data_IF_110256395343
#
_entry.id   IF_110256395343
#
_cell.length_a   1.000
_cell.length_b   1.000
_cell.length_c   1.000
_cell.angle_alpha   90.00
_cell.angle_beta   90.00
_cell.angle_gamma   90.00
#
_symmetry.space_group_name_H-M   'P 1'
#
loop_
_entity.id
_entity.type
_entity.pdbx_description
1 polymer ?
#
# COMPACT_ATOMS: atom_id res chain seq x y z
N UNK A 1 33.51 7.56 18.48
CA UNK A 1 32.67 8.42 18.53
C UNK A 1 32.04 7.41 17.38
N UNK A 2 32.76 6.75 16.92
CA UNK A 2 32.11 5.51 15.99
C UNK A 2 31.38 4.58 16.90
N UNK A 3 32.18 4.15 17.87
CA UNK A 3 31.29 2.75 18.74
C UNK A 3 30.01 3.71 19.59
N UNK A 4 29.41 4.34 19.28
CA UNK A 4 28.78 5.03 19.87
C UNK A 4 27.76 5.03 19.27
N UNK A 5 28.00 5.44 17.64
CA UNK A 5 26.68 5.16 16.69
C UNK A 5 26.40 4.44 16.04
N UNK A 6 27.43 2.89 16.77
CA UNK A 6 27.70 1.47 16.02
C UNK A 6 25.96 0.94 17.38
N UNK A 7 26.61 1.23 18.39
CA UNK A 7 25.47 1.25 19.48
C UNK A 7 24.14 1.83 19.51
N UNK A 8 24.12 3.10 19.14
CA UNK A 8 22.86 3.60 18.99
C UNK A 8 22.15 2.82 17.81
N UNK A 9 22.65 2.37 16.37
CA UNK A 9 21.99 1.60 15.61
C UNK A 9 21.53 0.36 15.94
N UNK A 10 22.43 -0.35 16.79
CA UNK A 10 22.34 -1.24 17.42
C UNK A 10 20.97 -1.57 18.29
N UNK A 11 20.63 -0.66 19.00
CA UNK A 11 19.36 -0.26 19.74
C UNK A 11 18.53 0.33 19.11
N UNK A 12 18.56 0.79 17.83
CA UNK A 12 17.43 1.58 16.68
C UNK A 12 16.62 0.21 16.43
N UNK A 13 15.16 0.20 17.15
CA UNK A 13 14.25 -1.25 16.62
C UNK A 13 13.06 -0.67 15.86
N UNK A 14 13.74 0.51 15.17
CA UNK A 14 12.61 1.18 14.00
C UNK A 14 12.95 -0.16 12.86
N UNK A 15 11.55 -0.65 11.73
CA UNK A 15 11.42 -1.13 10.88
C UNK A 15 11.86 0.03 9.31
N UNK A 16 12.97 1.03 9.52
CA UNK A 16 13.19 2.45 8.93
C UNK A 16 13.99 1.44 7.80
N UNK A 17 14.47 0.01 7.30
CA UNK A 17 14.70 -0.52 6.27
C UNK A 17 14.00 -1.93 5.71
N UNK A 18 13.63 -2.08 4.25
CA UNK A 18 13.20 -3.91 4.13
C UNK A 18 13.69 -4.53 4.94
N UNK A 19 15.19 -4.84 4.83
CA UNK A 19 15.99 -5.98 5.83
C UNK A 19 15.41 -5.80 7.25
N UNK A 20 15.59 -5.10 8.23
CA UNK A 20 14.85 -4.88 9.23
C UNK A 20 13.59 -4.84 9.61
N UNK A 21 12.63 -4.64 8.16
CA UNK A 21 10.99 -4.93 8.66
C UNK A 21 10.87 -6.00 8.28
N UNK A 22 11.25 -7.06 7.59
CA UNK A 22 11.42 -8.17 7.30
C UNK A 22 11.71 -8.95 8.64
N UNK A 23 13.22 -9.10 9.12
CA UNK A 23 13.69 -9.04 10.45
C UNK A 23 12.97 -8.80 11.49
N UNK A 24 12.08 -7.72 12.08
CA UNK A 24 11.58 -7.71 13.14
C UNK A 24 9.62 -8.02 12.72
N UNK A 25 9.17 -8.07 11.58
CA UNK A 25 7.59 -8.50 11.35
C UNK A 25 7.63 -10.26 10.81
N UNK A 26 8.89 -10.24 10.21
CA UNK A 26 8.69 -11.74 9.79
C UNK A 26 7.60 -11.95 8.46
N UNK A 27 7.36 -10.68 7.55
CA UNK A 27 6.59 -10.11 6.26
C UNK A 27 7.79 -9.90 5.52
N UNK A 28 7.53 -10.62 4.48
CA UNK A 28 8.25 -9.93 2.66
C UNK A 28 7.82 -8.78 2.81
N UNK A 29 8.54 -7.83 2.28
CA UNK A 29 8.34 -6.60 2.36
C UNK A 29 7.83 -6.26 0.48
N UNK A 30 6.57 -6.17 0.10
CA UNK A 30 5.69 -6.00 -1.24
C UNK A 30 6.58 -4.61 -1.78
N UNK A 31 6.71 -3.52 -1.21
CA UNK A 31 6.91 -1.80 -1.79
C UNK A 31 7.65 -1.12 -0.17
N UNK A 32 7.90 0.09 -0.77
CA UNK A 32 8.34 1.29 0.53
C UNK A 32 8.04 2.15 -0.32
N UNK A 33 7.29 3.02 0.34
CA UNK A 33 6.83 4.58 0.01
C UNK A 33 7.13 5.56 0.72
N UNK A 34 8.19 6.76 -0.10
CA UNK A 34 8.50 7.66 0.93
C UNK A 34 7.41 8.41 1.55
N UNK A 35 8.48 9.77 2.17
CA UNK A 35 7.67 10.41 2.89
C UNK A 35 7.36 11.76 1.90
N UNK A 36 6.09 12.06 1.50
CA UNK A 36 5.75 13.20 1.12
C UNK A 36 6.12 14.39 1.49
N UNK A 37 7.11 15.37 1.13
CA UNK A 37 7.05 16.74 1.52
C UNK A 37 5.96 17.73 1.05
N UNK A 38 5.69 18.57 1.57
CA UNK A 38 4.44 19.49 1.73
C UNK A 38 5.29 20.84 0.76
N UNK A 39 6.64 20.63 0.62
CA UNK A 39 7.31 21.59 -0.43
C UNK A 39 8.45 20.48 -1.43
N UNK A 40 8.07 20.02 -2.83
CA UNK A 40 8.48 19.75 -3.90
C UNK A 40 10.33 20.96 -3.80
N UNK A 41 10.77 19.95 -3.74
CA UNK A 41 12.54 20.24 -3.48
C UNK A 41 12.57 19.64 -5.51
N UNK A 42 14.51 19.52 -4.92
CA UNK A 42 15.27 18.62 -6.78
C UNK A 42 14.44 17.22 -7.03
N UNK A 43 13.59 16.75 -6.28
CA UNK A 43 13.27 15.53 -6.56
C UNK A 43 11.71 15.44 -7.13
N UNK A 44 11.90 14.59 -7.95
CA UNK A 44 10.38 14.12 -8.81
C UNK A 44 9.77 13.24 -7.88
N UNK A 45 8.89 13.41 -7.13
CA UNK A 45 8.10 12.89 -5.98
C UNK A 45 6.98 12.49 -6.52
N UNK A 46 6.39 13.12 -7.86
CA UNK A 46 4.95 12.36 -8.53
C UNK A 46 5.80 11.21 -9.90
N UNK A 47 7.23 10.82 -10.06
CA UNK A 47 7.64 9.47 -10.77
C UNK A 47 7.91 8.68 -9.50
N UNK A 48 7.86 9.02 -8.87
CA UNK A 48 8.99 8.05 -7.43
C UNK A 48 7.37 7.61 -7.43
N UNK A 49 6.12 8.02 -6.76
CA UNK A 49 4.93 7.63 -6.47
C UNK A 49 4.27 7.02 -7.83
N UNK A 50 4.15 7.12 -9.21
CA UNK A 50 3.99 6.32 -10.23
C UNK A 50 4.54 5.29 -10.20
N UNK A 51 6.04 5.39 -10.15
CA UNK A 51 6.42 3.66 -10.56
C UNK A 51 6.42 3.05 -9.10
N UNK A 52 6.54 3.29 -7.99
CA UNK A 52 6.13 2.40 -6.55
C UNK A 52 4.96 1.44 -6.78
N UNK A 53 3.70 2.74 -7.77
CA UNK A 53 2.31 2.15 -7.40
C UNK A 53 2.55 1.22 -8.46
N UNK A 54 3.13 1.38 -9.86
CA UNK A 54 3.17 0.55 -10.63
C UNK A 54 3.97 -0.49 -10.13
N UNK A 55 5.10 -0.75 -9.45
CA UNK A 55 5.74 -1.95 -8.74
C UNK A 55 4.84 -2.62 -7.75
N UNK A 56 4.02 -2.73 -7.15
CA UNK A 56 2.87 -2.69 -5.89
C UNK A 56 1.63 -3.37 -7.27
N UNK A 57 1.47 -2.86 -7.86
CA UNK A 57 0.23 -3.19 -9.04
C UNK A 57 1.12 -4.65 -9.71
N UNK A 58 2.01 -4.76 -10.06
CA UNK A 58 3.12 -5.63 -10.11
C UNK A 58 3.10 -6.76 -9.19
N UNK A 59 3.20 -6.53 -7.96
CA UNK A 59 3.33 -7.00 -7.05
C UNK A 59 2.03 -7.75 -7.28
N UNK A 60 0.89 -7.29 -6.70
CA UNK A 60 -0.57 -7.80 -6.65
C UNK A 60 -0.93 -8.80 -7.82
N UNK A 61 -0.24 -8.67 -9.15
CA UNK A 61 -0.73 -9.62 -10.66
C UNK A 61 0.57 -11.13 -10.18
N UNK A 62 1.60 -10.56 -9.80
CA UNK A 62 2.50 -11.70 -9.29
C UNK A 62 2.21 -13.15 -8.82
N UNK A 63 1.52 -12.46 -7.22
CA UNK A 63 1.11 -13.28 -6.21
C UNK A 63 -0.48 -13.70 -6.92
N UNK A 64 -1.35 -13.32 -7.46
CA UNK A 64 -2.03 -13.99 -8.26
C UNK A 64 -2.70 -14.43 -9.29
N UNK A 65 -1.49 -14.65 -9.56
CA UNK A 65 -1.38 -15.42 -11.06
C UNK A 65 -1.78 -16.55 -11.38
N UNK A 66 -1.65 -17.65 -9.89
CA UNK A 66 -1.58 -18.73 -10.10
C UNK A 66 -3.60 -18.86 -9.92
N UNK A 67 -4.01 -17.89 -9.33
CA UNK A 67 -5.50 -18.08 -8.70
C UNK A 67 -6.47 -17.61 -10.43
N UNK A 68 -6.93 -17.74 -11.25
CA UNK A 68 -8.07 -17.54 -12.31
C UNK A 68 -9.26 -16.84 -12.16
N UNK A 69 -9.38 -17.15 -10.61
CA UNK A 69 -10.69 -16.60 -10.31
C UNK A 69 -10.82 -15.14 -10.35
N UNK A 70 -11.58 -14.31 -10.73
CA UNK A 70 -11.86 -13.05 -10.59
C UNK A 70 -13.05 -12.76 -9.79
N UNK A 71 -13.60 -11.82 -9.59
CA UNK A 71 -12.48 -10.73 -9.05
C UNK A 71 -11.39 -11.29 -7.91
N UNK A 72 -10.25 -10.65 -8.02
CA UNK A 72 -9.15 -10.21 -7.21
C UNK A 72 -9.25 -9.42 -6.03
N UNK A 73 -9.72 -9.93 -4.49
CA UNK A 73 -9.65 -9.36 -3.67
C UNK A 73 -8.61 -9.31 -2.84
N UNK A 74 -8.46 -8.00 -2.62
CA UNK A 74 -7.17 -7.50 -1.88
C UNK A 74 -7.44 -6.82 -0.68
N UNK A 75 -7.07 -7.43 0.93
CA UNK A 75 -7.18 -6.73 1.55
C UNK A 75 -5.75 -5.68 1.92
N UNK A 76 -6.08 -4.59 2.68
CA UNK A 76 -5.05 -3.37 2.93
C UNK A 76 -5.12 -3.30 4.66
N UNK A 77 -4.32 -3.69 5.37
CA UNK A 77 -4.25 -3.64 7.02
C UNK A 77 -3.43 -2.92 7.59
N UNK A 78 -3.26 -2.62 8.75
CA UNK A 78 -2.35 -1.53 9.51
C UNK A 78 -2.68 -2.57 10.92
N UNK A 79 -1.68 -2.37 12.37
CA UNK A 79 -2.21 -2.86 13.31
C UNK A 79 -2.34 -1.38 14.28
N UNK A 80 -2.62 -0.40 13.36
CA UNK A 80 -2.43 1.14 13.96
C UNK A 80 -3.15 2.13 12.96
N UNK A 81 -3.97 3.28 13.22
CA UNK A 81 -4.26 4.36 12.28
C UNK A 81 -3.37 4.64 12.16
N UNK A 82 -3.57 5.30 10.94
CA UNK A 82 -2.73 6.55 10.20
C UNK A 82 -1.36 6.07 9.74
N UNK A 83 -1.18 4.45 9.36
CA UNK A 83 -0.31 3.96 8.78
C UNK A 83 -0.10 4.48 7.37
N UNK A 84 -1.29 5.13 6.87
CA UNK A 84 -1.24 5.34 5.13
C UNK A 84 -2.24 4.32 4.72
N UNK A 85 -2.91 3.75 4.77
CA UNK A 85 -3.53 2.85 3.90
C UNK A 85 -4.69 3.39 2.81
N UNK A 86 -5.44 4.61 3.89
CA UNK A 86 -6.33 4.92 2.25
C UNK A 86 -5.53 5.98 1.39
N UNK A 87 -4.67 6.43 1.56
CA UNK A 87 -3.59 6.71 0.35
C UNK A 87 -2.82 6.01 -0.67
N UNK A 88 -2.39 4.65 0.35
CA UNK A 88 -1.42 4.41 -0.90
C UNK A 88 -2.86 3.14 -1.68
N UNK A 89 -3.60 3.35 -1.24
CA UNK A 89 -4.82 2.01 -1.59
C UNK A 89 -5.43 3.37 -2.77
N UNK A 90 -5.87 4.06 -2.65
CA UNK A 90 -6.26 4.97 -3.40
C UNK A 90 -5.88 5.61 -4.68
N UNK A 91 -4.03 5.58 -4.41
CA UNK A 91 -3.15 5.43 -5.40
C UNK A 91 -3.41 4.57 -6.45
N UNK A 92 -3.14 2.77 -5.81
CA UNK A 92 -3.20 1.97 -6.98
C UNK A 92 -4.60 1.74 -7.41
N UNK A 93 -5.68 1.89 -6.58
CA UNK A 93 -6.79 1.63 -7.06
C UNK A 93 -7.22 2.91 -8.51
N UNK A 94 -7.20 4.32 -8.53
CA UNK A 94 -7.19 4.96 -9.78
C UNK A 94 -5.87 4.42 -10.86
N UNK A 95 -4.67 3.91 -10.54
CA UNK A 95 -3.62 3.32 -11.24
C UNK A 95 -4.23 2.14 -12.38
N UNK A 96 -5.31 1.59 -11.39
CA UNK A 96 -5.49 0.32 -11.93
C UNK A 96 -6.50 0.71 -12.73
N UNK A 97 -7.67 1.65 -12.77
CA UNK A 97 -8.66 2.35 -13.18
C UNK A 97 -8.08 3.00 -14.48
N UNK A 98 -7.00 3.78 -14.55
CA UNK A 98 -6.56 4.30 -16.00
C UNK A 98 -6.04 3.26 -16.95
N UNK A 99 -5.96 1.97 -16.33
CA UNK A 99 -5.36 0.86 -17.22
C UNK A 99 -6.70 0.21 -17.95
N UNK A 100 -8.09 0.34 -17.23
CA UNK A 100 -9.40 0.44 -17.90
C UNK A 100 -10.01 -1.28 -17.13
N UNK A 101 -9.22 -1.27 -15.85
CA UNK A 101 -9.79 -2.55 -15.57
C UNK A 101 -10.70 -1.89 -14.04
N UNK A 102 -12.27 -2.76 -13.76
CA UNK A 102 -12.87 -2.66 -13.35
C UNK A 102 -13.03 -2.49 -12.30
N UNK A 103 -12.92 -1.58 -10.86
CA UNK A 103 -12.01 -1.81 -9.48
C UNK A 103 -13.09 -0.85 -8.67
N UNK A 104 -13.51 -2.03 -7.41
CA UNK A 104 -14.70 -2.19 -6.50
C UNK A 104 -13.55 -1.13 -5.26
N UNK A 105 -13.72 -0.14 -4.52
CA UNK A 105 -12.91 0.31 -3.20
C UNK A 105 -14.31 0.20 -2.19
N UNK A 106 -13.74 -0.27 -1.09
CA UNK A 106 -14.23 -0.49 0.27
C UNK A 106 -13.61 0.05 1.30
N UNK A 107 -14.08 1.61 1.70
CA UNK A 107 -13.10 1.58 3.12
C UNK A 107 -13.88 1.61 4.36
N UNK A 108 -13.63 0.91 5.28
CA UNK A 108 -14.74 0.68 6.04
C UNK A 108 -15.02 2.43 7.12
N UNK A 109 -13.83 3.32 7.08
CA UNK A 109 -13.53 4.32 7.49
C UNK A 109 -14.70 5.06 6.80
N UNK A 110 -16.24 5.14 7.30
CA UNK A 110 -16.98 5.75 6.83
C UNK A 110 -17.08 7.41 7.35
N UNK A 111 -15.99 8.14 8.26
CA UNK A 111 -15.57 9.20 8.01
C UNK A 111 -15.02 10.42 6.86
N UNK A 112 -14.60 9.38 6.06
CA UNK A 112 -13.87 9.85 4.98
C UNK A 112 -14.86 10.10 3.46
N UNK A 113 -15.58 11.68 3.57
CA UNK A 113 -16.18 11.98 2.44
C UNK A 113 -15.54 11.79 1.63
N UNK A 114 -14.61 11.51 0.71
CA UNK A 114 -14.13 11.39 -0.49
C UNK A 114 -14.77 11.99 -1.68
N UNK A 115 -14.86 13.05 -1.74
CA UNK A 115 -15.83 14.11 -3.14
C UNK A 115 -14.60 13.71 -4.41
N UNK A 116 -14.96 12.79 -5.40
CA UNK A 116 -15.48 13.48 -6.50
C UNK A 116 -15.40 11.76 -7.71
N UNK A 117 -16.73 11.88 -7.83
CA UNK A 117 -17.02 11.01 -9.04
C UNK A 117 -16.46 9.64 -9.25
N UNK A 118 -15.94 8.78 -8.62
CA UNK A 118 -15.65 8.05 -8.11
C UNK A 118 -16.98 6.92 -7.82
N UNK A 119 -17.28 6.16 -8.79
CA UNK A 119 -18.47 5.01 -8.29
C UNK A 119 -18.00 4.37 -7.05
N UNK A 120 -18.23 5.25 -5.99
CA UNK A 120 -18.01 4.30 -4.14
C UNK A 120 -19.29 4.06 -4.05
N UNK A 121 -19.84 2.09 -4.19
CA UNK A 121 -20.88 2.07 -3.02
C UNK A 121 -20.45 2.51 -1.45
N UNK A 122 -20.85 3.60 -1.18
CA UNK A 122 -19.90 4.10 0.03
C UNK A 122 -21.29 4.18 1.46
N UNK A 123 -22.41 3.13 1.18
CA UNK A 123 -22.75 2.33 2.10
C UNK A 123 -22.72 0.95 2.29
N UNK A 124 -21.99 -0.30 2.00
CA UNK A 124 -21.88 -1.02 2.48
C UNK A 124 -21.12 -1.02 4.22
N UNK A 125 -21.43 -0.63 5.04
CA UNK A 125 -21.31 -0.61 6.29
C UNK A 125 -21.53 -2.62 6.26
N UNK A 126 -19.79 -2.61 6.55
CA UNK A 126 -19.23 -3.82 7.01
C UNK A 126 -20.59 -4.51 7.74
N UNK A 127 -20.80 -5.44 6.82
CA UNK A 127 -22.53 -6.22 7.78
C UNK A 127 -21.78 -6.73 9.55
N UNK A 128 -22.30 -6.03 9.94
CA UNK A 128 -22.18 -6.96 11.61
C UNK A 128 -22.50 -8.43 10.91
N UNK A 129 -21.27 -9.26 12.04
CA UNK A 129 -20.86 -10.73 12.27
C UNK A 129 -22.45 -11.55 11.65
N UNK A 130 -23.31 -11.00 11.90
CA UNK A 130 -24.88 -11.61 11.64
C UNK A 130 -25.45 -11.52 10.48
N UNK A 131 -24.76 -10.86 9.16
CA UNK A 131 -25.30 -10.41 7.87
C UNK A 131 -23.96 -11.27 6.98
N UNK A 132 -23.58 -11.82 7.18
CA UNK A 132 -22.55 -12.56 6.21
C UNK A 132 -22.44 -13.14 5.15
N UNK A 133 -24.16 -13.83 4.73
CA UNK A 133 -25.10 -14.39 3.53
C UNK A 133 -25.01 -12.92 2.44
N UNK A 134 -25.15 -12.03 3.79
CA UNK A 134 -25.66 -10.66 2.24
C UNK A 134 -24.31 -10.39 1.87
N UNK A 135 -23.09 -10.45 2.33
CA UNK A 135 -22.08 -10.13 1.54
C UNK A 135 -21.35 -11.20 0.47
N UNK A 136 -21.65 -12.38 1.06
CA UNK A 136 -21.69 -13.45 -0.06
C UNK A 136 -23.00 -13.61 -1.12
N UNK A 137 -23.73 -12.72 -1.05
CA UNK A 137 -24.99 -12.89 -1.67
C UNK A 137 -24.62 -11.69 -2.83
N UNK A 138 -24.12 -10.57 -2.15
CA UNK A 138 -23.36 -9.21 -2.95
C UNK A 138 -22.20 -9.39 -3.54
N UNK A 139 -21.48 -10.70 -3.43
CA UNK A 139 -20.13 -10.89 -3.89
C UNK A 139 -20.58 -11.61 -5.12
N UNK A 140 -21.68 -12.26 -5.69
CA UNK A 140 -22.19 -12.76 -7.17
C UNK A 140 -22.31 -11.57 -7.93
N UNK A 141 -23.09 -10.41 -7.52
CA UNK A 141 -22.85 -9.52 -8.11
C UNK A 141 -21.53 -8.45 -8.06
N UNK A 142 -20.08 -9.04 -7.61
CA UNK A 142 -19.06 -8.27 -7.41
C UNK A 142 -18.21 -9.07 -8.66
N UNK A 143 -18.87 -9.99 -9.60
CA UNK A 143 -18.18 -10.78 -10.60
C UNK A 143 -18.56 -9.50 -11.90
N UNK A 144 -18.43 -8.61 -11.87
CA UNK A 144 -18.72 -7.59 -12.67
C UNK A 144 -17.14 -6.99 -12.76
N UNK A 145 -16.59 -6.87 -11.53
CA UNK A 145 -15.33 -6.11 -11.13
C UNK A 145 -13.90 -7.09 -11.55
N UNK A 146 -13.29 -6.61 -11.64
CA UNK A 146 -11.44 -7.05 -11.78
C UNK A 146 -10.85 -7.69 -10.66
N UNK A 147 -11.14 -6.23 -9.99
CA UNK A 147 -10.54 -6.27 -8.56
C UNK A 147 -11.17 -6.19 -7.42
N UNK A 148 -11.15 -5.96 -6.27
CA UNK A 148 -11.96 -5.64 -4.96
C UNK A 148 -10.68 -5.13 -4.29
N UNK A 149 -10.53 -3.99 -3.72
CA UNK A 149 -10.05 -3.34 -3.07
C UNK A 149 -10.88 -3.66 -1.48
N UNK A 150 -10.42 -3.99 0.00
CA UNK A 150 -10.70 -3.77 1.14
C UNK A 150 -10.37 -3.36 2.21
N UNK A 151 -10.42 -1.86 2.47
CA UNK A 151 -9.63 -1.44 3.86
C UNK A 151 -10.17 -1.84 4.89
N UNK A 152 -9.53 -2.46 5.97
CA UNK A 152 -9.76 -2.47 7.17
C UNK A 152 -9.73 -1.63 7.97
N UNK A 153 -10.23 -1.59 9.37
CA UNK A 153 -9.72 -0.75 9.68
C UNK A 153 -8.17 -1.68 11.24
N UNK A 154 -7.69 -0.78 11.81
CA UNK A 154 -6.78 -1.31 12.34
C UNK A 154 -6.63 -2.57 13.46
N UNK A 155 -5.88 -3.38 12.81
CA UNK A 155 -6.14 -5.00 13.73
C UNK A 155 -5.83 -4.70 15.36
N UNK A 156 -5.32 -3.71 15.84
CA UNK A 156 -4.92 -3.73 17.27
C UNK A 156 -6.39 -3.37 18.12
N UNK A 157 -6.86 -1.98 17.28
CA UNK A 157 -7.92 -1.78 17.64
C UNK A 157 -10.04 -1.92 17.45
N UNK A 158 -9.63 -3.06 16.43
CA UNK A 158 -10.59 -3.43 16.14
C UNK A 158 -11.07 -4.56 15.67
N UNK A 159 -11.83 -5.19 15.99
CA UNK A 159 -12.32 -6.79 15.59
C UNK A 159 -12.29 -6.61 13.92
N UNK A 160 -11.87 -7.56 13.34
CA UNK A 160 -12.34 -7.89 11.62
C UNK A 160 -12.66 -8.69 11.27
N UNK A 161 -13.63 -9.37 10.88
CA UNK A 161 -14.61 -10.25 10.22
C UNK A 161 -14.15 -11.51 9.65
N UNK A 162 -13.43 -12.69 10.37
CA UNK A 162 -12.84 -13.69 9.69
C UNK A 162 -13.16 -13.88 8.33
N UNK A 163 -14.96 -14.27 7.63
CA UNK A 163 -15.12 -14.84 7.19
C UNK A 163 -14.91 -13.81 5.81
N UNK A 164 -14.65 -12.54 6.04
CA UNK A 164 -13.79 -11.51 4.64
C UNK A 164 -12.79 -11.75 4.85
N UNK A 165 -11.85 -12.07 5.82
CA UNK A 165 -10.48 -12.21 5.58
C UNK A 165 -9.95 -13.92 4.77
N UNK A 166 -10.79 -14.85 4.86
CA UNK A 166 -10.58 -15.63 4.35
C UNK A 166 -10.88 -15.92 2.71
N UNK A 167 -11.68 -15.11 2.43
CA UNK A 167 -11.66 -14.50 0.58
C UNK A 167 -10.77 -13.91 0.50
N UNK A 168 -10.01 -13.09 0.85
CA UNK A 168 -8.79 -12.55 0.49
C UNK A 168 -7.96 -13.50 -0.80
N UNK A 169 -7.52 -13.00 -1.87
CA UNK A 169 -6.34 -13.34 -2.70
C UNK A 169 -5.73 -12.76 -2.05
N UNK A 170 -4.99 -11.89 -1.22
CA UNK A 170 -3.67 -11.24 -1.34
C UNK A 170 -3.63 -10.31 0.35
N UNK A 171 -3.13 -10.00 1.08
CA UNK A 171 -3.54 -9.21 2.13
C UNK A 171 -1.96 -8.36 2.15
N UNK A 172 -2.18 -7.23 2.23
CA UNK A 172 -0.80 -5.97 2.62
C UNK A 172 -1.11 -5.13 3.67
N UNK A 173 -0.42 -5.33 5.24
CA UNK A 173 0.14 -4.72 5.86
C UNK A 173 0.53 -3.42 5.74
N UNK A 174 -0.01 -2.21 5.81
CA UNK A 174 0.74 -0.91 5.98
C UNK A 174 1.31 -0.63 7.30
N UNK A 175 2.55 0.22 7.06
CA UNK A 175 3.55 0.38 8.49
C UNK A 175 4.06 1.55 8.23
N UNK A 176 4.56 2.29 9.11
CA UNK A 176 5.41 3.71 8.91
C UNK A 176 6.87 3.56 8.96
N UNK A 177 8.17 3.27 8.65
CA UNK A 177 9.14 3.13 8.30
C UNK A 177 9.69 3.07 9.77
N UNK A 178 9.45 4.54 10.45
CA UNK A 178 9.56 5.43 11.47
C UNK A 178 9.51 4.32 13.10
N UNK A 179 8.50 3.66 12.54
CA UNK A 179 7.93 3.30 14.09
C UNK A 179 8.90 1.72 14.21
N UNK A 180 8.69 1.36 16.16
CA UNK A 180 8.69 0.62 16.58
C UNK A 180 8.46 -0.68 16.45
N UNK A 181 8.19 -1.68 15.97
CA UNK A 181 7.71 -3.14 15.90
C UNK A 181 7.34 -3.78 17.15
N UNK A 182 6.11 -3.72 17.60
CA UNK A 182 6.53 -4.38 18.96
C UNK A 182 5.27 -5.53 19.05
N UNK A 183 5.53 -6.32 20.30
CA UNK A 183 4.57 -7.59 20.46
C UNK A 183 3.28 -7.74 20.37
N UNK A 184 2.63 -6.46 20.64
CA UNK A 184 1.45 -6.23 19.91
C UNK A 184 1.08 -6.56 18.60
N UNK A 185 1.94 -5.93 17.34
CA UNK A 185 2.25 -5.38 16.41
C UNK A 185 2.17 -7.15 15.59
N UNK A 186 3.02 -8.14 16.45
CA UNK A 186 3.11 -9.63 15.88
C UNK A 186 2.45 -10.20 16.35
N UNK A 187 1.89 -9.95 17.50
CA UNK A 187 0.22 -10.97 17.64
C UNK A 187 -0.98 -10.55 16.67
N UNK A 188 -1.25 -9.44 17.02
CA UNK A 188 -2.13 -8.78 15.71
C UNK A 188 -1.88 -9.47 14.38
N UNK A 189 -1.09 -9.93 13.69
CA UNK A 189 -0.33 -10.02 12.37
C UNK A 189 -0.23 -11.62 12.23
N UNK A 190 -0.18 -12.26 13.16
CA UNK A 190 0.26 -13.29 13.55
C UNK A 190 -1.42 -13.57 13.44
N UNK A 191 -2.61 -13.41 13.67
CA UNK A 191 -3.92 -13.78 14.16
C UNK A 191 -4.52 -13.21 12.56
N UNK A 192 -3.85 -12.51 11.71
CA UNK A 192 -4.43 -12.03 10.57
C UNK A 192 -4.14 -13.20 9.77
N UNK A 193 -2.50 -13.60 10.10
CA UNK A 193 -1.94 -15.01 9.09
C UNK A 193 -2.67 -15.87 9.26
N UNK A 194 -3.20 -16.55 10.43
CA UNK A 194 -4.10 -17.61 10.75
C UNK A 194 -5.15 -17.49 10.13
N UNK A 195 -6.00 -16.74 9.71
CA UNK A 195 -6.88 -16.45 8.91
C UNK A 195 -7.18 -16.20 7.34
N UNK A 196 -6.28 -15.87 6.83
CA UNK A 196 -5.67 -15.93 5.48
C UNK A 196 -5.32 -17.35 4.86
N UNK A 197 -5.56 -17.20 3.46
CA UNK A 197 -4.87 -18.60 2.70
C UNK A 197 -3.63 -18.15 2.19
N UNK A 198 -3.05 -16.97 2.36
CA UNK A 198 -1.97 -16.47 1.82
C UNK A 198 -1.21 -15.40 2.92
N UNK A 199 0.28 -15.54 3.47
CA UNK A 199 0.74 -14.55 4.01
C UNK A 199 0.86 -13.48 3.95
N UNK A 200 0.60 -12.59 4.62
CA UNK A 200 0.51 -11.17 4.64
C UNK A 200 1.81 -10.58 4.35
N UNK A 201 1.72 -9.76 3.12
CA UNK A 201 3.01 -8.49 3.07
C UNK A 201 3.04 -7.61 3.55
N UNK A 202 3.99 -7.08 3.45
CA UNK A 202 4.52 -5.62 3.78
C UNK A 202 4.40 -4.65 3.05
N UNK A 203 3.73 -3.21 3.31
CA UNK A 203 3.88 -1.91 2.89
C UNK A 203 4.69 -0.99 3.83
N UNK A 204 5.98 -0.94 3.22
CA UNK A 204 6.39 0.07 4.43
C UNK A 204 6.30 1.55 3.84
N UNK A 205 5.70 2.57 4.63
CA UNK A 205 5.36 3.96 4.37
C UNK A 205 6.62 5.01 4.94
N UNK A 206 6.33 5.80 4.80
CA UNK A 206 7.03 7.09 5.19
C UNK A 206 8.59 6.85 5.40
N UNK A 207 8.92 6.18 4.35
CA UNK A 207 10.87 5.68 4.22
C UNK A 207 11.61 6.96 4.13
N UNK A 208 12.83 6.44 4.15
CA UNK A 208 13.79 8.00 3.96
C UNK A 208 14.24 7.60 2.26
N UNK A 209 14.64 8.43 1.56
CA UNK A 209 14.60 8.35 -0.17
C UNK A 209 15.81 7.31 -0.36
N UNK A 210 16.92 7.34 0.34
CA UNK A 210 17.90 6.55 -0.09
C UNK A 210 17.01 5.09 0.05
N UNK A 211 16.48 4.88 1.16
CA UNK A 211 15.83 3.29 1.01
C UNK A 211 15.36 3.30 -0.64
N UNK A 212 14.56 4.19 -0.45
CA UNK A 212 13.32 4.11 -1.78
C UNK A 212 14.48 4.19 -3.18
N UNK A 213 15.62 5.16 -3.16
CA UNK A 213 16.85 4.69 -4.12
C UNK A 213 17.16 3.16 -4.04
N UNK A 214 17.53 2.39 -3.38
CA UNK A 214 17.91 1.56 -3.26
C UNK A 214 16.83 0.42 -3.84
N UNK A 215 15.32 0.56 -3.57
CA UNK A 215 14.34 -0.64 -4.11
C UNK A 215 14.13 -0.45 -5.37
N UNK A 216 14.01 1.46 -6.24
CA UNK A 216 13.41 1.40 -7.53
C UNK A 216 14.80 2.25 -8.19
N UNK A 217 15.91 2.00 -8.05
CA UNK A 217 17.04 2.73 -8.71
C UNK A 217 17.27 4.25 -8.64
N UNK A 218 17.97 4.48 -9.80
CA UNK A 218 18.06 6.14 -9.60
C UNK A 218 17.44 6.79 -9.80
N UNK A 219 17.04 8.10 -9.28
CA UNK A 219 15.99 8.88 -9.02
C UNK A 219 16.40 9.80 -10.14
N UNK A 220 15.23 10.04 -10.82
CA UNK A 220 15.41 11.81 -11.66
C UNK A 220 15.34 12.73 -10.99
N UNK A 221 16.34 13.17 -10.96
CA UNK A 221 16.43 14.80 -10.15
C UNK A 221 15.67 15.83 -11.48
N UNK A 222 13.99 16.73 -10.54
CA UNK A 222 14.25 17.67 -11.70
C UNK A 222 14.55 18.33 -12.62
N UNK A 223 14.59 18.37 -13.98
CA UNK A 223 15.79 19.22 -14.65
C UNK A 223 14.99 20.84 -14.41
N UNK A 224 16.27 21.56 -14.02
CA UNK A 224 15.74 23.32 -13.93
C UNK A 224 15.32 23.60 -15.01
N UNK A 225 14.19 24.69 -14.97
CA UNK A 225 13.40 25.00 -16.02
C UNK A 225 14.87 25.98 -16.79
N UNK A 226 15.65 26.15 -16.09
CA UNK A 226 16.99 26.70 -17.45
C UNK A 226 17.87 25.61 -17.90
N UNK A 227 18.22 23.89 -17.74
CA UNK A 227 18.81 23.19 -18.67
C UNK A 227 17.45 22.69 -19.88
N UNK A 228 15.89 23.65 -19.40
CA UNK A 228 14.92 22.87 -20.42
C UNK A 228 15.29 23.99 -21.51
N UNK A 229 15.63 25.38 -21.06
CA UNK A 229 15.29 26.08 -22.14
C UNK A 229 16.57 26.66 -22.93
N UNK A 230 17.46 25.84 -22.17
CA UNK A 230 19.09 25.86 -23.08
C UNK A 230 18.82 24.34 -23.92
N UNK A 231 18.26 23.42 -23.37
CA UNK A 231 18.43 22.07 -24.06
C UNK A 231 17.26 22.31 -25.74
N UNK A 232 16.18 23.25 -25.45
CA UNK A 232 15.16 23.53 -26.75
C UNK A 232 15.82 24.51 -27.43
N UNK A 233 16.48 25.38 -27.07
CA UNK A 233 17.82 26.57 -27.60
C UNK A 233 18.79 25.51 -28.18
N UNK A 234 19.10 24.53 -28.36
CA UNK A 234 20.63 23.61 -28.79
C UNK A 234 19.44 22.44 -29.77
N UNK A 235 18.58 22.25 -29.57
CA UNK A 235 17.70 21.19 -30.58
C UNK A 235 17.61 22.05 -31.86
N UNK A 236 17.92 21.79 -32.79
CA UNK A 236 17.18 22.05 -34.19
C UNK A 236 16.34 21.61 -34.47
N UNK A 237 15.01 22.66 -34.76
CA UNK A 237 13.60 21.55 -35.00
C UNK A 237 13.89 21.09 -36.23
N UNK A 238 13.88 19.72 -36.23
CA UNK A 238 13.77 19.67 -37.30
C UNK A 238 12.75 19.56 -38.58
N UNK A 239 12.95 20.33 -39.45
CA UNK A 239 11.59 20.68 -40.70
C UNK A 239 11.07 19.64 -40.79
#
# INVERSE_FOLDING_TARGET
TAFIIIILEFYDKNINTPDRAKNFTGMDVAIVYPIFPLKHGKVNYPFIKNRLTELLIQDIKSQTTSNNSKPIVVGIFSTHDGEGKSMITTEVVNKIRESGDKVLYLNYDTTSTFEDNLTYSTNIKFPDTSNINQFNDQIGLLNKYNYIFIEFPSLILHSNPPAIIEKLNISYVVCQSKRIWKDADKKATSVLDSQTNTKSRLVLNASKLDVIENFISEIPKRRNAFRRFFKNLLTPKAR
#
